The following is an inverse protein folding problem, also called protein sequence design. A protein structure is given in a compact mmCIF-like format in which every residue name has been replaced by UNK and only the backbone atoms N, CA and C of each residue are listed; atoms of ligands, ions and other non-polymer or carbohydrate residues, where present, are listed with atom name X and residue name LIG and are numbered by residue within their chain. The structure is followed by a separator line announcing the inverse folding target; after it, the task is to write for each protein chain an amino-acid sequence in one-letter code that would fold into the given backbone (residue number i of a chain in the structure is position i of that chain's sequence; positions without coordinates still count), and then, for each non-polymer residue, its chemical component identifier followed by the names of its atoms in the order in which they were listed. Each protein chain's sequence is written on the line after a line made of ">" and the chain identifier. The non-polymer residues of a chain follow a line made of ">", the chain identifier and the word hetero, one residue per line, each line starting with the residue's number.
data_IF_963181271811
#
_entry.id   IF_963181271811
#
_cell.length_a   1.000
_cell.length_b   1.000
_cell.length_c   1.000
_cell.angle_alpha   90.00
_cell.angle_beta   90.00
_cell.angle_gamma   90.00
#
_symmetry.space_group_name_H-M   'P 1'
#
loop_
_entity.id
_entity.type
_entity.pdbx_description
1 polymer ?
#
# COMPACT_ATOMS: atom_id res chain seq x y z
N UNK A 1 -1.75 0.24 5.81
CA UNK A 1 -2.86 -1.07 6.51
C UNK A 1 -3.23 -1.68 5.45
N UNK A 2 -3.30 -3.06 5.37
CA UNK A 2 -4.13 -4.13 4.38
C UNK A 2 -5.48 -4.30 4.97
N UNK A 3 -6.48 -4.66 4.42
CA UNK A 3 -7.47 -5.28 4.89
C UNK A 3 -8.16 -5.97 3.39
N UNK A 4 -9.23 -6.59 3.59
CA UNK A 4 -10.13 -7.66 2.37
C UNK A 4 -10.88 -5.85 2.16
N UNK A 5 -10.91 -6.10 0.86
CA UNK A 5 -11.92 -5.65 0.14
C UNK A 5 -13.83 -6.13 0.33
N UNK A 6 -14.60 -5.03 -0.15
CA UNK A 6 -16.02 -5.62 -0.19
C UNK A 6 -16.08 -6.54 -1.35
N UNK A 7 -15.39 -6.64 -2.29
CA UNK A 7 -15.97 -7.47 -3.09
C UNK A 7 -14.31 -8.79 -3.03
N UNK A 8 -15.23 -10.11 -3.56
CA UNK A 8 -13.88 -11.30 -3.25
C UNK A 8 -13.06 -11.24 -4.23
N UNK A 9 -11.99 -10.86 -3.32
CA UNK A 9 -10.37 -11.25 -4.38
C UNK A 9 -10.01 -9.35 -4.44
N UNK A 10 -10.40 -8.93 -3.23
CA UNK A 10 -9.87 -7.33 -3.81
C UNK A 10 -9.39 -7.25 -2.32
N UNK A 11 -8.41 -6.43 -2.65
CA UNK A 11 -7.55 -5.87 -1.19
C UNK A 11 -7.86 -4.57 -0.87
N UNK A 12 -7.80 -4.24 0.18
CA UNK A 12 -8.23 -2.51 0.92
C UNK A 12 -7.02 -2.27 1.12
N UNK A 13 -5.94 -0.83 1.04
CA UNK A 13 -4.80 -0.32 0.87
C UNK A 13 -5.30 0.99 1.85
N UNK A 14 -4.54 1.23 2.85
CA UNK A 14 -5.02 2.08 3.64
C UNK A 14 -4.10 2.65 4.50
N UNK A 15 -3.71 4.69 4.07
CA UNK A 15 -2.85 4.82 4.90
C UNK A 15 -3.23 6.21 5.80
N UNK A 16 -2.99 6.28 6.88
CA UNK A 16 -3.41 8.14 7.43
C UNK A 16 -2.45 8.74 8.13
N UNK A 17 -1.27 9.48 7.23
CA UNK A 17 -0.04 10.33 7.00
C UNK A 17 -0.27 10.97 8.15
N UNK A 18 0.90 10.63 9.05
CA UNK A 18 1.20 11.37 10.14
C UNK A 18 0.89 12.87 9.92
N UNK A 19 1.40 13.41 9.28
CA UNK A 19 1.45 15.28 8.73
C UNK A 19 0.76 15.65 7.71
N UNK A 20 -0.42 15.04 7.86
CA UNK A 20 -1.82 15.26 6.92
C UNK A 20 -1.20 15.32 5.10
N UNK A 21 -0.15 14.55 4.60
CA UNK A 21 -0.16 14.31 3.49
C UNK A 21 -1.02 14.70 2.45
N UNK A 22 -0.44 15.73 1.46
CA UNK A 22 -1.57 16.03 0.48
C UNK A 22 -1.68 14.95 -0.89
N UNK A 23 -0.50 14.41 -1.16
CA UNK A 23 -0.63 13.25 -2.07
C UNK A 23 -0.35 11.95 -1.66
N UNK A 24 -1.37 10.60 -1.66
CA UNK A 24 -0.86 9.44 -1.25
C UNK A 24 -0.47 8.42 -2.51
N UNK A 25 0.31 7.55 -2.51
CA UNK A 25 0.53 7.04 -3.62
C UNK A 25 0.67 5.71 -3.89
N UNK A 26 0.35 4.60 -4.01
CA UNK A 26 0.42 3.03 -3.71
C UNK A 26 1.21 2.45 -4.95
N UNK A 27 2.33 1.72 -4.26
CA UNK A 27 3.54 1.48 -5.44
C UNK A 27 3.73 -0.02 -4.89
N UNK A 28 3.83 -1.25 -6.12
CA UNK A 28 3.77 -2.77 -5.30
C UNK A 28 4.12 -3.49 -6.59
N UNK A 29 4.14 -5.14 -6.22
CA UNK A 29 4.40 -5.88 -7.43
C UNK A 29 3.71 -5.93 -8.41
N UNK A 30 2.43 -5.85 -7.79
CA UNK A 30 0.66 -6.08 -8.50
C UNK A 30 0.30 -4.70 -9.43
N UNK A 31 1.55 -3.78 -9.53
CA UNK A 31 1.61 -2.37 -10.80
C UNK A 31 3.02 -2.45 -11.26
N UNK A 32 3.74 -3.00 -11.57
CA UNK A 32 5.49 -3.07 -11.81
C UNK A 32 5.76 -1.55 -10.62
N UNK A 33 5.45 -1.94 -9.55
CA UNK A 33 6.25 -0.55 -9.10
C UNK A 33 5.69 0.85 -9.83
N UNK A 34 4.83 1.03 -10.21
CA UNK A 34 4.24 2.76 -10.77
C UNK A 34 3.12 2.79 -10.12
N UNK A 35 3.46 4.10 -9.51
CA UNK A 35 2.41 4.75 -8.40
C UNK A 35 1.64 5.06 -8.95
N UNK A 36 0.40 4.72 -7.97
CA UNK A 36 -0.76 4.27 -8.03
C UNK A 36 -1.78 5.51 -7.34
N UNK A 37 -2.50 6.40 -7.63
CA UNK A 37 -3.41 7.54 -6.61
C UNK A 37 -4.45 6.67 -6.15
N UNK A 38 -3.68 7.36 -4.48
CA UNK A 38 -5.15 6.58 -3.41
C UNK A 38 -6.06 7.49 -3.22
N UNK A 39 -7.15 7.09 -3.13
CA UNK A 39 -8.49 8.35 -2.88
C UNK A 39 -8.51 8.92 -1.47
N UNK A 40 -8.32 10.42 -1.40
CA UNK A 40 -8.30 10.83 0.05
C UNK A 40 -9.70 10.44 0.58
N UNK A 41 -10.07 10.01 1.83
CA UNK A 41 -11.46 10.01 2.14
C UNK A 41 -11.61 11.02 3.35
N UNK A 42 -13.06 11.32 3.94
CA UNK A 42 -13.32 12.36 4.79
C UNK A 42 -12.76 12.27 6.28
N UNK A 43 -12.30 11.04 6.55
CA UNK A 43 -11.36 11.29 7.68
C UNK A 43 -9.99 11.44 7.59
N UNK A 44 -9.37 11.45 6.42
CA UNK A 44 -7.92 11.71 6.46
C UNK A 44 -7.26 11.00 5.61
N UNK A 45 -7.75 9.61 5.74
CA UNK A 45 -7.26 8.50 5.37
C UNK A 45 -7.14 8.37 3.78
N UNK A 46 -6.36 7.96 3.08
CA UNK A 46 -5.84 7.67 1.94
C UNK A 46 -6.29 6.29 1.60
N UNK A 47 -7.20 5.64 0.58
CA UNK A 47 -7.28 4.16 0.59
C UNK A 47 -7.64 3.91 -1.50
N UNK A 48 -7.01 2.55 -1.27
CA UNK A 48 -6.59 1.92 -2.53
C UNK A 48 -7.21 0.70 -2.49
N UNK A 49 -8.21 0.50 -3.18
CA UNK A 49 -8.66 -1.38 -3.67
C UNK A 49 -7.91 -1.93 -5.01
N UNK A 50 -7.50 -2.57 -4.82
CA UNK A 50 -6.95 -4.05 -5.88
C UNK A 50 -7.04 -4.86 -5.60
N UNK A 51 -7.23 -5.55 -6.68
CA UNK A 51 -7.91 -6.98 -7.20
C UNK A 51 -6.56 -7.97 -7.38
N UNK A 52 -6.14 -8.76 -6.52
CA UNK A 52 -5.35 -9.53 -5.97
C UNK A 52 -5.80 -11.21 -5.67
N UNK A 53 -4.94 -12.04 -6.85
CA UNK A 53 -4.63 -13.63 -6.52
C UNK A 53 -4.18 -13.55 -5.54
N UNK A 54 -4.56 -14.95 -4.41
CA UNK A 54 -3.65 -15.52 -3.38
C UNK A 54 -2.38 -15.30 -3.78
N UNK A 55 -1.46 -14.56 -2.50
CA UNK A 55 -0.37 -14.99 -2.77
C UNK A 55 0.35 -13.54 -2.20
N UNK A 56 1.71 -13.54 -2.30
CA UNK A 56 2.22 -12.44 -1.10
C UNK A 56 2.90 -11.52 -2.24
N UNK A 57 2.70 -10.56 -1.53
CA UNK A 57 3.42 -8.99 -2.69
C UNK A 57 3.70 -8.23 -1.78
N UNK A 58 4.92 -7.71 -2.44
CA UNK A 58 5.89 -6.55 -1.87
C UNK A 58 4.78 -5.12 -1.93
N UNK A 59 5.04 -4.10 -1.19
CA UNK A 59 4.50 -2.96 -1.41
C UNK A 59 4.90 -1.59 -0.66
N UNK A 60 4.67 -0.22 -1.39
CA UNK A 60 5.50 0.72 -0.40
C UNK A 60 4.24 1.89 -0.41
N UNK A 61 3.96 2.92 0.12
CA UNK A 61 3.00 4.36 -0.05
C UNK A 61 4.16 5.17 -0.11
N UNK A 62 4.12 6.16 -1.26
CA UNK A 62 4.45 7.53 -1.29
C UNK A 62 3.77 8.48 -0.88
N UNK A 63 4.23 9.34 0.03
CA UNK A 63 3.97 10.42 0.66
C UNK A 63 4.24 11.44 0.01
N UNK A 64 3.71 12.67 -0.79
CA UNK A 64 4.28 13.79 -1.15
C UNK A 64 5.69 13.64 -1.68
N UNK A 65 5.79 12.45 -2.48
CA UNK A 65 6.98 11.88 -3.66
C UNK A 65 7.83 11.10 -2.70
N UNK A 66 7.64 10.85 -1.29
CA UNK A 66 8.57 10.15 -0.58
C UNK A 66 7.82 8.46 -0.25
N UNK A 67 9.03 8.09 -0.33
CA UNK A 67 8.58 6.31 -0.27
C UNK A 67 8.42 5.82 1.23
N UNK A 68 7.87 5.13 1.46
CA UNK A 68 7.89 4.54 2.99
C UNK A 68 7.09 3.26 3.19
N UNK A 69 7.31 2.44 4.24
CA UNK A 69 6.80 1.37 4.42
C UNK A 69 5.52 1.56 5.00
N UNK A 70 4.42 0.39 5.26
CA UNK A 70 3.33 0.46 5.50
C UNK A 70 3.12 0.96 7.49
N UNK A 71 3.56 1.59 7.95
CA UNK A 71 3.43 1.94 9.42
C UNK A 71 2.73 0.86 10.13
N UNK A 72 1.28 0.80 9.47
CA UNK A 72 0.13 -0.58 10.26
C UNK A 72 0.43 -1.66 10.01
N UNK A 73 1.87 -2.26 9.23
CA UNK A 73 2.00 -3.31 8.71
C UNK A 73 3.36 -4.46 9.03
N UNK A 74 3.69 -4.83 10.08
CA UNK A 74 5.00 -5.45 10.61
C UNK A 74 5.48 -6.31 9.50
N UNK A 75 4.93 -6.30 8.70
CA UNK A 75 4.94 -7.75 7.52
C UNK A 75 6.38 -6.84 6.74
N UNK A 76 7.23 -7.50 6.69
CA UNK A 76 8.75 -6.57 5.76
C UNK A 76 9.49 -7.51 5.14
N UNK A 77 10.20 -7.30 3.94
CA UNK A 77 10.89 -8.33 3.66
C UNK A 77 11.90 -7.47 2.65
N UNK A 78 13.17 -7.24 2.74
CA UNK A 78 14.70 -7.15 2.27
C UNK A 78 14.38 -7.25 0.87
N UNK A 79 14.02 -6.72 0.04
CA UNK A 79 14.18 -6.54 -1.69
C UNK A 79 15.52 -6.38 -2.37
N UNK A 80 16.06 -7.45 -3.68
CA UNK A 80 17.37 -7.90 -4.22
C UNK A 80 18.22 -6.48 -4.43
N UNK A 81 17.76 -4.76 -4.44
CA UNK A 81 18.33 -3.55 -4.09
C UNK A 81 18.60 -3.10 -2.97
N UNK A 82 18.24 -4.16 -1.82
CA UNK A 82 18.56 -3.44 -0.40
C UNK A 82 17.84 -2.75 0.09
N UNK A 83 16.75 -2.23 0.00
CA UNK A 83 15.25 -2.20 0.38
C UNK A 83 14.14 -2.38 0.75
N UNK A 84 14.13 -2.14 2.01
CA UNK A 84 12.56 -2.67 3.08
C UNK A 84 11.76 -2.65 2.13
N UNK A 85 10.56 -3.39 2.10
CA UNK A 85 9.12 -3.28 1.33
C UNK A 85 8.11 -3.91 2.37
N UNK A 86 7.02 -3.30 2.56
CA UNK A 86 6.11 -4.13 3.17
C UNK A 86 5.32 -4.96 2.34
N UNK A 87 4.85 -6.31 3.36
CA UNK A 87 4.30 -7.36 2.45
C UNK A 87 2.94 -7.43 2.93
N UNK A 88 1.92 -7.67 2.14
CA UNK A 88 0.94 -7.91 1.80
C UNK A 88 0.73 -9.72 1.34
N UNK A 89 0.12 -10.25 2.32
CA UNK A 89 -0.37 -11.37 2.32
C UNK A 89 -1.87 -11.44 1.60
N UNK A 90 -1.88 -12.10 0.61
CA UNK A 90 -3.23 -12.18 0.35
C UNK A 90 -3.90 -13.98 0.16
N UNK A 91 -4.89 -14.26 0.83
CA UNK A 91 -6.02 -15.08 0.84
C UNK A 91 -6.17 -16.20 2.09
#
# INVERSE_FOLDING_TARGET
>A
MISKGKTKGSVRFALTPARGGKKVELAGEFNDWMPSTMRKQKDGSFVSIVELSPGTYEYKFIVDGQWIVDPDNGARALSAVGTINSVAQVG
#
